data_IF_625537618453
#
_entry.id   IF_625537618453
#
_cell.length_a   1.000
_cell.length_b   1.000
_cell.length_c   1.000
_cell.angle_alpha   90.00
_cell.angle_beta   90.00
_cell.angle_gamma   90.00
#
_symmetry.space_group_name_H-M   'P 1'
#
loop_
_entity.id
_entity.type
_entity.pdbx_description
1 polymer ?
#
# COMPACT_ATOMS: atom_id res chain seq x y z
N UNK A 1 13.46 7.75 21.11
CA UNK A 1 12.32 6.90 22.09
C UNK A 1 13.29 5.64 22.24
N UNK A 2 13.96 5.70 23.37
CA UNK A 2 14.49 4.28 23.81
C UNK A 2 13.29 3.23 24.40
N UNK A 3 13.49 1.88 24.28
CA UNK A 3 12.72 0.88 24.90
C UNK A 3 13.94 0.04 25.89
N UNK A 4 12.90 0.05 26.67
CA UNK A 4 13.34 -0.79 27.97
C UNK A 4 13.45 -2.17 28.15
N UNK A 5 13.64 -3.38 28.14
CA UNK A 5 13.23 -4.19 28.54
C UNK A 5 13.92 -5.31 29.86
N UNK A 6 13.25 -5.87 30.49
CA UNK A 6 13.62 -6.37 32.08
C UNK A 6 13.11 -7.91 31.64
N UNK A 7 14.45 -8.59 31.55
CA UNK A 7 14.77 -9.87 31.31
C UNK A 7 14.64 -10.58 32.61
N UNK A 8 13.44 -11.78 33.26
CA UNK A 8 14.00 -12.26 34.48
C UNK A 8 14.68 -13.70 34.14
N UNK A 9 15.46 -14.25 34.57
CA UNK A 9 16.04 -15.07 34.99
C UNK A 9 15.44 -16.44 35.57
N UNK A 10 15.59 -17.74 35.13
CA UNK A 10 14.80 -18.93 36.16
C UNK A 10 15.32 -18.90 37.01
N UNK A 11 15.57 -19.71 38.13
CA UNK A 11 15.73 -20.20 39.89
C UNK A 11 16.38 -21.17 39.55
N UNK A 12 17.81 -21.08 40.52
CA UNK A 12 18.65 -22.37 40.24
C UNK A 12 18.14 -23.31 40.29
N UNK A 13 16.91 -23.91 41.00
CA UNK A 13 16.10 -24.88 41.10
C UNK A 13 16.03 -25.55 39.88
N UNK A 14 15.36 -24.79 39.17
CA UNK A 14 15.21 -25.13 37.52
C UNK A 14 16.16 -25.26 36.47
N UNK A 15 17.79 -25.21 37.31
CA UNK A 15 19.08 -24.99 36.15
C UNK A 15 19.41 -26.62 36.54
N UNK A 16 19.06 -27.34 37.44
CA UNK A 16 19.56 -28.41 37.23
C UNK A 16 19.51 -29.24 36.22
N UNK A 17 20.50 -29.91 35.31
CA UNK A 17 20.60 -30.32 34.10
C UNK A 17 20.74 -29.92 32.47
N UNK A 18 20.86 -28.36 32.42
CA UNK A 18 20.78 -27.74 31.17
C UNK A 18 22.49 -28.00 30.61
N UNK A 19 22.62 -28.99 30.00
CA UNK A 19 23.37 -29.04 28.82
C UNK A 19 22.78 -27.93 27.77
N UNK A 20 24.10 -26.77 27.31
CA UNK A 20 23.58 -25.51 27.14
C UNK A 20 23.03 -25.99 25.35
N UNK A 21 21.94 -25.36 24.97
CA UNK A 21 21.15 -25.89 24.20
C UNK A 21 20.99 -24.21 23.30
N UNK A 22 21.84 -24.06 22.36
CA UNK A 22 21.53 -22.59 21.77
C UNK A 22 20.39 -23.09 20.86
N UNK A 23 19.35 -22.51 21.16
CA UNK A 23 18.20 -22.70 20.20
C UNK A 23 17.66 -21.57 19.38
N UNK A 24 17.52 -21.01 18.57
CA UNK A 24 17.46 -19.83 17.92
C UNK A 24 16.27 -19.54 18.29
N UNK A 25 16.01 -18.21 19.00
CA UNK A 25 14.65 -17.62 18.97
C UNK A 25 13.99 -17.16 18.22
N UNK A 26 12.96 -17.65 17.96
CA UNK A 26 11.73 -16.81 16.80
C UNK A 26 11.33 -15.19 16.87
N UNK A 27 11.56 -14.84 16.14
CA UNK A 27 11.47 -13.35 16.77
C UNK A 27 9.70 -13.51 15.91
N UNK A 28 8.60 -12.97 15.75
CA UNK A 28 7.55 -12.47 15.98
C UNK A 28 7.38 -11.12 15.72
N UNK A 29 7.13 -9.67 15.10
CA UNK A 29 7.45 -8.55 14.88
C UNK A 29 6.05 -8.22 13.78
N UNK A 30 5.28 -7.61 15.08
CA UNK A 30 3.83 -7.17 14.13
C UNK A 30 4.03 -5.65 13.95
N UNK A 31 3.62 -4.80 13.12
CA UNK A 31 3.68 -3.37 13.19
C UNK A 31 2.56 -2.89 12.47
N UNK A 32 2.05 -1.55 12.64
CA UNK A 32 1.64 -1.06 11.28
C UNK A 32 2.57 0.11 10.47
N UNK A 33 2.03 -0.28 9.07
CA UNK A 33 3.43 0.66 7.92
C UNK A 33 2.38 1.31 7.03
N UNK A 34 3.11 2.20 6.09
CA UNK A 34 2.51 2.83 5.28
C UNK A 34 3.17 3.11 3.81
N UNK A 35 2.55 3.51 3.11
CA UNK A 35 3.58 3.37 1.23
C UNK A 35 2.68 4.47 0.89
N UNK A 36 2.99 5.64 0.43
CA UNK A 36 2.46 6.47 -0.60
C UNK A 36 3.87 6.71 -1.62
N UNK A 37 3.03 7.17 -2.78
CA UNK A 37 3.51 7.83 -4.04
C UNK A 37 4.21 8.72 -3.83
N UNK A 38 5.77 9.36 -3.27
CA UNK A 38 6.63 10.60 -2.97
C UNK A 38 6.03 11.49 -4.26
N UNK A 39 6.22 11.11 -5.67
CA UNK A 39 5.82 11.90 -6.42
C UNK A 39 4.74 11.94 -7.38
N UNK A 40 3.50 12.83 -7.42
CA UNK A 40 2.20 12.46 -7.58
C UNK A 40 2.43 12.01 -9.15
N UNK A 41 1.15 11.41 -9.81
CA UNK A 41 0.76 11.26 -11.29
C UNK A 41 0.21 12.12 -11.57
N UNK A 42 0.94 12.42 -12.77
CA UNK A 42 0.03 13.84 -12.92
C UNK A 42 -1.18 13.55 -14.23
N UNK A 43 -2.21 14.10 -14.24
CA UNK A 43 -3.18 13.36 -15.29
C UNK A 43 -4.21 14.79 -15.59
N UNK A 44 -4.00 14.96 -16.86
CA UNK A 44 -4.94 15.88 -17.48
C UNK A 44 -6.10 15.43 -17.76
N UNK A 45 -7.29 16.56 -17.31
CA UNK A 45 -8.28 16.35 -17.43
C UNK A 45 -9.19 17.36 -18.54
N UNK A 46 -9.55 16.96 -19.81
CA UNK A 46 -10.27 17.98 -20.69
C UNK A 46 -11.72 17.54 -20.82
N UNK A 47 -12.23 18.70 -21.52
CA UNK A 47 -13.48 17.52 -22.34
C UNK A 47 -13.42 16.83 -23.10
N UNK A 48 -13.81 16.11 -23.30
CA UNK A 48 -14.21 14.65 -24.21
C UNK A 48 -13.56 15.20 -25.76
N UNK A 49 -14.60 16.86 -26.14
CA UNK A 49 -14.21 17.31 -27.90
C UNK A 49 -12.84 17.76 -28.07
N UNK A 50 -12.23 17.67 -26.86
CA UNK A 50 -10.69 18.56 -27.01
C UNK A 50 -9.18 17.01 -26.85
N UNK A 51 -10.26 15.94 -26.82
CA UNK A 51 -9.48 14.75 -26.65
C UNK A 51 -9.21 14.21 -28.09
N UNK A 52 -8.02 14.76 -28.67
CA UNK A 52 -7.42 13.69 -30.02
C UNK A 52 -7.09 12.91 -29.57
N UNK A 53 -6.31 12.31 -28.74
CA UNK A 53 -5.11 10.93 -28.10
C UNK A 53 -5.05 11.18 -26.86
N UNK A 54 -5.15 9.77 -26.28
CA UNK A 54 -4.50 9.28 -25.14
C UNK A 54 -3.26 8.51 -24.89
N UNK A 55 -2.65 8.92 -24.01
CA UNK A 55 -1.53 8.22 -23.29
C UNK A 55 -2.06 7.68 -22.10
N UNK A 56 -1.07 6.00 -22.24
CA UNK A 56 -1.00 5.71 -20.66
C UNK A 56 0.12 6.12 -20.08
N UNK A 57 -0.11 7.08 -18.74
CA UNK A 57 0.48 7.39 -17.78
C UNK A 57 0.79 6.44 -16.23
N UNK A 58 1.43 5.90 -15.49
CA UNK A 58 1.58 4.72 -14.74
C UNK A 58 2.88 5.28 -13.82
N UNK A 59 2.96 4.79 -12.48
CA UNK A 59 3.45 5.08 -11.38
C UNK A 59 3.22 3.77 -10.37
N UNK A 60 4.71 3.51 -10.35
CA UNK A 60 4.29 2.28 -8.94
C UNK A 60 5.59 3.07 -8.23
N UNK A 61 5.26 2.54 -6.80
CA UNK A 61 6.09 2.55 -5.61
C UNK A 61 5.84 2.42 -4.54
N UNK A 62 7.07 1.81 -3.43
CA UNK A 62 7.19 0.79 -2.24
C UNK A 62 8.00 1.04 -1.77
N UNK A 63 7.90 0.20 -0.40
CA UNK A 63 9.04 0.69 0.72
C UNK A 63 10.04 -0.79 1.00
N UNK A 64 9.53 -1.63 0.13
CA UNK A 64 10.23 -3.03 0.42
C UNK A 64 9.53 -4.44 1.20
N UNK A 65 8.01 -3.48 2.02
CA UNK A 65 7.32 -4.32 2.28
C UNK A 65 6.28 -4.84 0.94
N UNK A 66 5.21 -3.52 0.64
CA UNK A 66 4.58 -3.34 -0.19
C UNK A 66 5.03 -2.70 -1.21
N UNK A 67 5.05 -3.30 -2.74
CA UNK A 67 4.95 -2.39 -3.96
C UNK A 67 3.02 -2.10 -4.45
N UNK A 68 3.45 -1.06 -4.93
CA UNK A 68 1.91 -0.26 -5.16
C UNK A 68 1.95 0.51 -6.20
N UNK A 69 0.81 0.58 -7.01
CA UNK A 69 0.76 1.29 -8.56
C UNK A 69 -0.51 1.81 -8.94
N UNK A 70 -0.43 2.77 -9.94
CA UNK A 70 -1.40 3.04 -10.08
C UNK A 70 -0.97 3.71 -12.37
N UNK A 71 -2.25 2.93 -12.98
CA UNK A 71 -2.53 3.28 -14.06
C UNK A 71 -3.88 3.92 -14.59
N UNK A 72 -3.50 4.93 -15.46
CA UNK A 72 -4.53 5.69 -16.23
C UNK A 72 -4.16 5.87 -17.76
N UNK A 73 -4.97 6.16 -18.32
CA UNK A 73 -5.12 7.45 -19.47
C UNK A 73 -4.62 8.73 -19.26
N UNK A 74 -4.15 9.53 -20.25
CA UNK A 74 -4.14 11.33 -19.67
C UNK A 74 -3.55 11.61 -21.37
N UNK A 75 -4.98 12.63 -21.96
CA UNK A 75 -5.86 13.56 -20.94
C UNK A 75 -6.82 12.35 -20.58
N UNK A 76 -7.71 13.12 -19.53
CA UNK A 76 -8.81 12.12 -19.39
C UNK A 76 -9.94 13.25 -19.65
N UNK A 77 -11.07 12.75 -19.91
CA UNK A 77 -12.30 13.66 -19.69
C UNK A 77 -13.00 13.84 -18.82
N UNK A 78 -13.11 15.06 -18.14
CA UNK A 78 -13.56 15.57 -17.13
C UNK A 78 -14.69 15.11 -16.51
N UNK A 79 -16.10 14.76 -17.89
CA UNK A 79 -17.30 14.73 -17.74
C UNK A 79 -17.57 12.97 -18.10
N UNK A 80 -16.70 12.11 -18.38
CA UNK A 80 -16.78 10.63 -18.99
C UNK A 80 -15.75 9.80 -18.00
N UNK A 81 -16.69 9.24 -16.86
CA UNK A 81 -15.66 8.94 -16.19
C UNK A 81 -14.60 7.99 -16.66
N UNK A 82 -13.02 8.15 -16.63
CA UNK A 82 -11.75 7.03 -16.90
C UNK A 82 -11.85 6.42 -15.68
N UNK A 83 -11.87 5.48 -16.30
CA UNK A 83 -10.81 4.19 -15.09
C UNK A 83 -9.42 4.67 -14.68
N UNK A 84 -9.05 4.27 -13.01
CA UNK A 84 -8.03 4.25 -12.69
C UNK A 84 -7.52 2.79 -11.94
N UNK A 85 -6.71 2.15 -12.66
CA UNK A 85 -6.15 1.09 -11.66
C UNK A 85 -5.23 1.10 -10.97
N UNK A 86 -5.72 0.42 -10.06
CA UNK A 86 -5.00 0.23 -8.74
C UNK A 86 -4.51 -1.03 -8.08
N UNK A 87 -2.91 -1.17 -7.65
CA UNK A 87 -2.91 -1.88 -7.22
C UNK A 87 -1.79 -2.74 -5.92
N UNK A 88 -2.27 -3.07 -4.94
CA UNK A 88 -0.82 -3.01 -3.97
C UNK A 88 -0.90 -4.80 -3.73
N UNK A 89 1.05 -5.18 -3.69
CA UNK A 89 1.18 -6.21 -3.75
C UNK A 89 2.57 -6.32 -2.68
N UNK A 90 2.08 -7.57 -1.81
CA UNK A 90 3.28 -7.76 -0.70
C UNK A 90 4.58 -8.21 -1.24
N UNK A 91 5.70 -7.06 -1.48
CA UNK A 91 7.04 -7.52 -2.15
C UNK A 91 8.46 -7.86 -1.39
N UNK A 92 7.80 -8.06 0.36
CA UNK A 92 8.54 -8.73 1.55
C UNK A 92 8.48 -9.88 1.99
N UNK A 93 9.49 -10.09 3.12
CA UNK A 93 10.00 -11.24 3.47
C UNK A 93 8.73 -11.94 4.27
N UNK A 94 7.62 -10.65 4.80
CA UNK A 94 6.92 -10.79 5.95
C UNK A 94 5.29 -11.33 5.29
N UNK A 95 3.91 -11.23 5.99
CA UNK A 95 2.99 -10.86 5.64
C UNK A 95 2.23 -9.61 5.76
N UNK A 96 1.27 -9.83 5.24
CA UNK A 96 -0.13 -8.40 5.81
C UNK A 96 -1.38 -9.32 6.61
N UNK A 97 -1.46 -8.35 7.82
CA UNK A 97 -2.05 -9.04 8.88
C UNK A 97 -3.36 -8.70 8.98
N UNK A 98 -4.56 -8.51 7.92
CA UNK A 98 -5.98 -7.95 7.86
C UNK A 98 -6.08 -7.34 6.03
N UNK A 99 -6.88 -6.42 6.31
CA UNK A 99 -6.89 -5.59 5.13
C UNK A 99 -5.61 -4.79 4.80
N UNK A 100 -5.44 -4.23 3.56
CA UNK A 100 -5.28 -2.87 3.41
C UNK A 100 -6.70 -1.83 3.29
N UNK A 101 -5.80 -0.58 4.24
CA UNK A 101 -6.67 0.76 3.96
C UNK A 101 -6.01 1.67 3.20
N UNK A 102 -7.03 2.33 2.67
CA UNK A 102 -6.15 3.37 1.01
C UNK A 102 -7.27 4.40 1.28
N UNK A 103 -5.93 5.77 1.09
CA UNK A 103 -6.26 7.06 0.58
C UNK A 103 -6.14 7.31 -0.45
N UNK A 104 -7.23 8.38 -1.12
CA UNK A 104 -6.82 8.95 -2.15
C UNK A 104 -6.90 10.61 -2.51
N UNK A 105 -6.08 11.13 -3.04
CA UNK A 105 -6.08 12.69 -3.21
C UNK A 105 -5.72 13.12 -4.27
N UNK A 106 -6.33 13.80 -4.83
CA UNK A 106 -7.40 15.10 -4.00
C UNK A 106 -8.87 14.47 -4.57
N UNK A 107 -9.95 14.82 -4.38
CA UNK A 107 -11.15 14.28 -4.34
C UNK A 107 -11.59 14.51 -6.44
N UNK A 108 -11.06 13.26 -6.81
CA UNK A 108 -11.58 12.86 -7.99
C UNK A 108 -11.71 11.79 -8.16
N UNK A 109 -11.29 10.38 -7.50
CA UNK A 109 -11.22 9.62 -7.51
C UNK A 109 -12.70 9.14 -6.75
N UNK A 110 -13.70 8.78 -7.84
CA UNK A 110 -14.92 7.74 -7.61
C UNK A 110 -15.18 6.64 -7.67
N UNK A 111 -15.86 5.65 -6.68
CA UNK A 111 -16.28 4.26 -6.45
C UNK A 111 -15.23 3.57 -6.50
N UNK A 112 -14.21 4.20 -5.84
CA UNK A 112 -12.82 3.15 -4.64
C UNK A 112 -13.25 2.96 -3.42
N UNK A 113 -12.26 1.64 -3.32
CA UNK A 113 -12.65 0.90 -2.08
C UNK A 113 -11.75 1.75 -1.03
N UNK A 114 -12.56 1.97 0.55
CA UNK A 114 -11.78 2.71 1.78
C UNK A 114 -10.70 1.42 2.44
N UNK A 115 -11.27 0.31 1.87
CA UNK A 115 -10.62 -0.68 2.64
C UNK A 115 -10.60 -1.98 1.88
N UNK A 116 -9.81 -3.03 1.84
CA UNK A 116 -10.12 -4.52 1.09
C UNK A 116 -9.39 -5.55 1.46
N UNK A 117 -9.74 -6.88 1.81
CA UNK A 117 -8.94 -7.37 1.76
C UNK A 117 -7.82 -8.17 0.70
N UNK A 118 -6.64 -8.78 0.92
CA UNK A 118 -5.88 -8.82 -0.11
C UNK A 118 -6.30 -10.49 -0.51
N UNK A 119 -5.91 -10.78 -1.80
CA UNK A 119 -6.41 -11.76 -2.39
C UNK A 119 -5.19 -12.88 -2.56
N UNK A 120 -5.27 -13.63 -2.54
CA UNK A 120 -3.92 -15.20 -2.42
C UNK A 120 -2.81 -14.47 -1.84
N UNK A 121 -2.03 -14.03 -2.23
CA UNK A 121 -0.37 -13.94 -1.99
C UNK A 121 -0.13 -12.56 -1.26
N UNK A 122 -1.23 -12.29 -0.60
CA UNK A 122 -1.19 -10.58 -0.14
C UNK A 122 -1.47 -9.75 -1.22
N UNK A 123 -2.28 -10.09 -2.66
CA UNK A 123 -1.85 -9.06 -3.72
C UNK A 123 -3.84 -8.64 -3.28
N UNK A 124 -3.43 -7.14 -4.17
CA UNK A 124 -4.96 -6.13 -4.32
C UNK A 124 -4.66 -5.65 -5.60
N UNK A 125 -6.12 -5.18 -6.26
CA UNK A 125 -6.18 -4.94 -7.55
C UNK A 125 -7.33 -4.30 -7.96
N UNK A 126 -7.47 -2.94 -8.26
CA UNK A 126 -8.84 -2.82 -8.09
C UNK A 126 -9.21 -1.83 -9.68
N UNK A 127 -10.30 -1.00 -9.61
CA UNK A 127 -10.59 -0.46 -10.82
C UNK A 127 -11.42 0.77 -10.23
N UNK A 128 -11.01 1.78 -9.98
CA UNK A 128 -12.14 3.12 -9.51
C UNK A 128 -12.08 4.03 -11.11
N UNK A 129 -13.30 4.69 -11.22
CA UNK A 129 -13.59 6.04 -11.68
C UNK A 129 -12.82 7.20 -11.36
N UNK A 130 -12.30 7.87 -12.73
CA UNK A 130 -11.58 9.38 -12.52
C UNK A 130 -12.26 10.38 -13.24
N UNK A 131 -13.44 11.21 -12.05
CA UNK A 131 -14.00 12.38 -12.40
C UNK A 131 -13.50 13.50 -12.24
N UNK A 132 -13.88 14.96 -12.89
CA UNK A 132 -13.32 16.29 -12.02
C UNK A 132 -14.50 17.29 -12.91
N UNK A 133 -15.27 18.13 -11.67
CA UNK A 133 -15.87 18.94 -12.33
C UNK A 133 -15.10 20.02 -12.91
N UNK A 134 -13.87 19.95 -13.54
CA UNK A 134 -13.05 20.82 -14.13
C UNK A 134 -11.55 20.62 -14.95
N UNK A 135 -11.10 21.32 -16.07
CA UNK A 135 -10.63 20.44 -17.13
C UNK A 135 -9.01 21.39 -16.18
N UNK A 136 -7.74 20.78 -16.31
CA UNK A 136 -6.66 20.70 -15.87
C UNK A 136 -5.85 19.97 -15.58
N UNK A 137 -4.44 20.18 -15.10
CA UNK A 137 -3.91 18.99 -15.00
C UNK A 137 -3.96 18.74 -13.08
N UNK A 138 -4.32 17.32 -12.70
CA UNK A 138 -4.17 16.57 -11.39
C UNK A 138 -3.50 16.23 -10.82
N UNK A 139 -2.77 16.29 -9.59
CA UNK A 139 -1.64 15.23 -8.90
C UNK A 139 -2.15 14.37 -8.11
N UNK A 140 -2.51 13.35 -8.52
CA UNK A 140 -2.81 11.98 -7.97
C UNK A 140 -1.73 11.43 -6.82
N UNK A 141 -2.84 11.03 -5.75
CA UNK A 141 -1.82 10.45 -4.81
C UNK A 141 -2.67 9.50 -4.34
N UNK A 142 -1.84 8.09 -3.90
CA UNK A 142 -2.58 6.80 -3.44
C UNK A 142 -1.80 6.64 -1.94
N UNK A 143 -2.54 6.39 -1.58
CA UNK A 143 -1.35 5.87 0.03
C UNK A 143 -2.22 4.27 0.08
N UNK A 144 -1.73 3.54 0.81
CA UNK A 144 -1.89 2.03 1.12
C UNK A 144 -1.47 1.74 3.28
N UNK A 145 -2.26 1.72 3.78
CA UNK A 145 -2.25 1.18 4.99
C UNK A 145 -2.21 0.17 5.58
N UNK A 146 -1.15 -0.73 6.44
CA UNK A 146 -1.57 -1.87 6.34
C UNK A 146 -0.63 -2.27 7.53
N UNK A 147 -1.00 -3.31 8.16
CA UNK A 147 -0.44 -4.48 9.27
C UNK A 147 0.58 -5.31 8.64
N UNK A 148 1.80 -5.50 9.19
CA UNK A 148 2.53 -6.21 8.33
C UNK A 148 3.17 -7.19 9.57
N UNK A 149 3.58 -8.12 8.87
CA UNK A 149 4.21 -9.46 10.03
C UNK A 149 5.11 -10.28 9.46
N UNK A 150 6.33 -9.67 10.50
CA UNK A 150 7.96 -10.11 10.21
C UNK A 150 8.24 -11.80 11.01
N UNK A 151 8.55 -12.47 10.53
CA UNK A 151 8.98 -13.95 11.45
C UNK A 151 10.30 -14.21 10.74
N UNK A 152 11.44 -14.02 11.78
CA UNK A 152 12.86 -14.71 11.41
C UNK A 152 13.62 -15.53 12.93
#
# INVERSE_FOLDING_TARGET
>A
MECNWEVEAPSESEIDGFRERTEPVKLRVSYEASVENREALKVSFQDIEDIENTETVSKSFGNGEVEASMTTESPVAASSGNSVELSASNSGDGRIDGVYEFSYTPDVFENCPESDEPIGNNDWSTVCDLSSESTGTRNLFFTVDYKYIKSK
#
